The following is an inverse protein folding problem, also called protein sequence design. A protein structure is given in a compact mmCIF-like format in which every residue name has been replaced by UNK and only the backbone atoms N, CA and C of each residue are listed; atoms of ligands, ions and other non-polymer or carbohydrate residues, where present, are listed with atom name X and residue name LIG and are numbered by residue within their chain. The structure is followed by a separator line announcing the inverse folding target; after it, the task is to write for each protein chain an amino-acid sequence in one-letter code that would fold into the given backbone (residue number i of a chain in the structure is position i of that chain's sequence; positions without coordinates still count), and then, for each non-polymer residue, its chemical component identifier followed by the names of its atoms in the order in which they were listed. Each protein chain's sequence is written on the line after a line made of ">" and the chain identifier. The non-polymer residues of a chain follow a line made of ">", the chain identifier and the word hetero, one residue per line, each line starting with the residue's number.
data_IF_974320677028
#
_entry.id   IF_974320677028
#
_cell.length_a   1.000
_cell.length_b   1.000
_cell.length_c   1.000
_cell.angle_alpha   90.00
_cell.angle_beta   90.00
_cell.angle_gamma   90.00
#
_symmetry.space_group_name_H-M   'P 1'
#
loop_
_entity.id
_entity.type
_entity.pdbx_description
1 polymer ?
#
# COMPACT_ATOMS: atom_id res chain seq x y z
N UNK A 1 5.52 -13.89 25.07
CA UNK A 1 4.56 -13.06 23.52
C UNK A 1 5.38 -11.44 23.42
N UNK A 2 5.19 -11.68 22.48
CA UNK A 2 5.73 -10.16 21.40
C UNK A 2 5.32 -9.04 22.15
N UNK A 3 5.04 -8.15 21.99
CA UNK A 3 4.47 -6.58 22.53
C UNK A 3 4.10 -6.42 20.95
N UNK A 4 2.71 -6.54 20.74
CA UNK A 4 1.71 -6.19 19.53
C UNK A 4 1.34 -4.54 19.59
N UNK A 5 2.09 -3.55 20.26
CA UNK A 5 2.02 -2.43 20.34
C UNK A 5 2.52 -1.41 19.45
N UNK A 6 3.67 -1.97 19.13
CA UNK A 6 4.52 -1.15 18.27
C UNK A 6 4.03 -1.38 16.85
N UNK A 7 3.60 -2.68 16.37
CA UNK A 7 3.21 -3.15 15.75
C UNK A 7 1.50 -2.79 14.85
N UNK A 8 0.92 -2.22 15.89
CA UNK A 8 -0.10 -1.80 15.87
C UNK A 8 -0.21 -0.25 15.60
N UNK A 9 0.46 0.12 16.35
CA UNK A 9 0.82 1.78 16.13
C UNK A 9 1.44 2.33 15.12
N UNK A 10 2.53 1.20 14.26
CA UNK A 10 3.34 1.20 12.88
C UNK A 10 2.10 1.35 11.93
N UNK A 11 0.70 0.29 12.12
CA UNK A 11 -0.07 -0.13 11.38
C UNK A 11 -1.14 1.59 11.52
N UNK A 12 -1.61 1.88 12.11
CA UNK A 12 -2.41 3.16 12.71
C UNK A 12 -1.97 4.32 11.83
N UNK A 13 -0.29 4.32 11.93
CA UNK A 13 0.18 5.47 11.41
C UNK A 13 0.04 5.18 9.91
N UNK A 14 0.76 3.92 8.90
CA UNK A 14 0.81 3.55 7.42
C UNK A 14 -0.93 4.43 7.36
N UNK A 15 -2.13 3.68 7.84
CA UNK A 15 -3.35 3.97 7.62
C UNK A 15 -3.83 5.05 7.46
N UNK A 16 -3.55 5.84 8.35
CA UNK A 16 -3.71 7.60 8.52
C UNK A 16 -2.46 8.73 7.36
N UNK A 17 -1.60 7.65 7.57
CA UNK A 17 -0.81 8.80 6.83
C UNK A 17 -1.03 8.44 5.27
N UNK A 18 -1.43 7.40 4.64
CA UNK A 18 -1.88 6.66 3.52
C UNK A 18 -3.25 6.88 2.86
N UNK A 19 -4.12 7.98 3.77
CA UNK A 19 -5.20 8.11 3.11
C UNK A 19 -5.07 9.52 3.60
N UNK A 20 -4.44 10.45 3.65
CA UNK A 20 -4.37 11.86 3.67
C UNK A 20 -5.11 12.26 2.24
N UNK A 21 -6.06 13.05 1.90
CA UNK A 21 -6.47 13.47 0.77
C UNK A 21 -5.49 15.02 0.25
N UNK A 22 -4.63 14.06 -1.07
CA UNK A 22 -3.39 14.88 -1.21
C UNK A 22 -3.52 14.63 -2.77
N UNK A 23 -3.84 16.20 -3.74
CA UNK A 23 -4.30 15.86 -5.38
C UNK A 23 -3.50 15.12 -5.81
N UNK A 24 -3.59 14.62 -6.73
CA UNK A 24 -2.84 13.60 -7.52
C UNK A 24 -1.28 14.61 -7.93
N UNK A 25 -1.65 15.69 -9.00
CA UNK A 25 -0.35 16.83 -9.07
C UNK A 25 0.43 17.23 -7.84
N UNK A 26 0.08 17.14 -6.97
CA UNK A 26 0.78 17.77 -5.64
C UNK A 26 1.75 16.31 -4.94
N UNK A 27 1.47 15.08 -5.34
CA UNK A 27 1.81 13.49 -4.81
C UNK A 27 2.50 13.03 -6.06
N UNK A 28 2.21 11.91 -6.16
CA UNK A 28 3.14 11.42 -7.75
C UNK A 28 2.78 11.47 -8.48
N UNK A 29 1.69 12.42 -9.18
CA UNK A 29 1.55 13.13 -10.54
C UNK A 29 2.34 14.51 -10.50
N UNK A 30 3.00 14.74 -9.62
CA UNK A 30 4.13 15.90 -9.31
C UNK A 30 5.39 15.70 -10.50
N UNK A 31 6.28 14.37 -10.35
CA UNK A 31 6.87 13.73 -11.03
C UNK A 31 7.49 13.53 -12.52
N UNK A 32 8.20 13.54 -12.84
CA UNK A 32 8.29 13.47 -15.04
C UNK A 32 7.72 11.76 -14.88
N UNK A 33 7.55 10.88 -15.82
CA UNK A 33 6.87 10.17 -16.01
C UNK A 33 7.83 9.12 -17.03
N UNK A 34 8.61 8.23 -17.37
CA UNK A 34 9.42 7.53 -18.13
C UNK A 34 9.17 6.65 -19.04
N UNK A 35 9.50 5.92 -19.94
CA UNK A 35 10.25 3.87 -20.25
C UNK A 35 8.41 3.48 -19.79
N UNK A 36 7.36 3.85 -20.67
CA UNK A 36 6.53 3.19 -20.66
C UNK A 36 7.08 1.56 -21.51
N UNK A 37 6.76 0.67 -21.21
CA UNK A 37 7.09 -0.89 -21.25
C UNK A 37 5.67 -1.71 -20.96
N UNK A 38 5.12 -2.74 -21.72
CA UNK A 38 4.01 -3.88 -21.97
C UNK A 38 5.11 -4.62 -21.65
N UNK A 39 4.24 -5.64 -20.57
CA UNK A 39 4.69 -6.94 -19.88
C UNK A 39 4.28 -7.48 -19.28
N UNK A 40 4.25 -8.95 -18.78
CA UNK A 40 2.96 -9.59 -17.89
C UNK A 40 2.56 -9.32 -16.85
N UNK A 41 2.91 -7.81 -16.61
CA UNK A 41 2.15 -7.64 -15.08
C UNK A 41 1.53 -5.85 -15.52
N UNK A 42 1.54 -5.82 -16.81
CA UNK A 42 0.99 -4.46 -16.99
C UNK A 42 1.83 -3.49 -17.80
N UNK A 43 1.45 -2.52 -17.94
CA UNK A 43 2.68 -1.71 -18.56
C UNK A 43 3.16 -1.02 -17.65
N UNK A 44 4.53 -0.63 -17.60
CA UNK A 44 5.54 -0.15 -16.58
C UNK A 44 5.74 1.09 -16.77
N UNK A 45 5.25 2.00 -15.73
CA UNK A 45 5.79 3.44 -16.11
C UNK A 45 7.05 3.70 -14.64
N UNK A 46 8.15 4.33 -15.16
CA UNK A 46 9.00 4.79 -14.15
C UNK A 46 8.75 6.00 -14.23
N UNK A 47 8.79 6.41 -12.69
CA UNK A 47 9.10 7.55 -12.12
C UNK A 47 10.22 8.44 -12.07
N UNK A 48 10.41 9.65 -12.15
CA UNK A 48 11.53 10.26 -11.84
C UNK A 48 11.90 10.79 -10.55
N UNK A 49 11.40 9.82 -9.52
CA UNK A 49 11.35 10.59 -8.04
C UNK A 49 12.23 10.30 -7.18
N UNK A 50 13.02 10.50 -6.13
CA UNK A 50 13.97 10.10 -4.91
C UNK A 50 14.63 8.33 -4.64
N UNK A 51 12.98 8.21 -4.90
CA UNK A 51 12.73 6.10 -4.86
C UNK A 51 12.56 5.81 -5.92
N UNK A 52 13.07 6.41 -7.19
CA UNK A 52 13.21 5.98 -8.31
C UNK A 52 12.07 4.90 -8.64
N UNK A 53 11.04 5.20 -8.41
CA UNK A 53 9.66 4.47 -8.06
C UNK A 53 9.31 3.62 -9.84
N UNK A 54 8.85 2.41 -9.75
CA UNK A 54 8.30 2.09 -10.88
C UNK A 54 6.72 1.57 -10.66
N UNK A 55 6.13 1.98 -11.57
CA UNK A 55 4.57 1.53 -11.27
C UNK A 55 4.03 0.67 -12.23
N UNK A 56 3.11 -0.78 -12.48
CA UNK A 56 2.90 -1.35 -13.26
C UNK A 56 1.15 -1.22 -13.14
N UNK A 57 0.75 -1.12 -14.41
CA UNK A 57 -0.95 -0.67 -14.43
C UNK A 57 -1.43 -1.91 -15.43
N UNK A 58 -1.92 -2.92 -15.45
CA UNK A 58 -3.09 -4.09 -15.98
C UNK A 58 -4.55 -3.37 -15.83
N UNK A 59 -4.95 -3.54 -16.51
CA UNK A 59 -6.36 -3.89 -16.82
C UNK A 59 -7.10 -2.42 -16.15
N UNK A 60 -6.40 -1.56 -16.28
CA UNK A 60 -6.68 -0.32 -16.30
C UNK A 60 -6.36 -0.03 -14.02
N UNK A 61 -5.83 -0.79 -13.86
CA UNK A 61 -5.73 -1.12 -12.39
C UNK A 61 -3.92 -0.85 -11.72
N UNK A 62 -3.84 -0.31 -10.39
CA UNK A 62 -2.15 -0.38 -10.42
C UNK A 62 -1.93 -2.33 -9.68
N UNK A 63 -0.64 -2.74 -10.31
CA UNK A 63 -0.73 -4.15 -9.47
C UNK A 63 0.35 -4.45 -8.97
N UNK A 64 1.73 -3.33 -9.58
CA UNK A 64 2.06 -3.40 -8.36
C UNK A 64 3.39 -2.02 -8.33
N UNK A 65 3.83 -2.11 -7.09
CA UNK A 65 4.70 -0.58 -7.42
C UNK A 65 6.17 -0.88 -6.30
N UNK A 66 6.69 -0.67 -7.34
CA UNK A 66 8.34 -0.81 -6.64
C UNK A 66 8.88 0.16 -6.16
N UNK A 67 9.43 0.33 -5.27
CA UNK A 67 10.62 1.86 -4.62
C UNK A 67 11.87 1.60 -4.08
N UNK A 68 12.86 2.15 -4.44
CA UNK A 68 14.25 1.89 -4.31
C UNK A 68 14.35 2.66 -2.68
N UNK A 69 14.93 2.02 -2.07
CA UNK A 69 15.28 2.08 -0.52
C UNK A 69 16.83 2.68 -0.32
N UNK A 70 17.24 2.87 0.91
CA UNK A 70 18.11 3.42 1.15
C UNK A 70 19.36 2.01 1.43
N UNK A 71 18.22 1.28 2.07
CA UNK A 71 18.84 -0.04 2.35
C UNK A 71 18.59 -1.23 1.61
N UNK A 72 17.59 -1.15 0.35
CA UNK A 72 17.27 -2.07 -0.36
C UNK A 72 15.77 -2.08 -1.40
N UNK A 73 15.19 -2.57 -1.40
CA UNK A 73 13.77 -2.65 -2.35
C UNK A 73 12.37 -2.48 -1.46
N UNK A 74 11.49 -2.35 -2.16
CA UNK A 74 9.97 -2.66 -1.66
C UNK A 74 9.13 -2.84 -2.34
N UNK A 75 8.62 -3.59 -2.80
CA UNK A 75 7.25 -3.78 -3.40
C UNK A 75 6.20 -4.25 -3.04
N UNK A 76 5.05 -3.21 -3.90
CA UNK A 76 3.70 -3.81 -3.34
C UNK A 76 2.72 -4.28 -4.14
N UNK A 77 2.62 -5.67 -4.08
CA UNK A 77 1.50 -6.22 -4.80
C UNK A 77 -0.18 -5.98 -4.57
N UNK A 78 -0.88 -5.48 -5.23
CA UNK A 78 -1.94 -5.18 -5.27
C UNK A 78 -3.07 -5.91 -5.77
N UNK A 79 -3.38 -6.99 -5.03
CA UNK A 79 -3.84 -8.48 -5.43
C UNK A 79 -5.30 -8.19 -6.25
N UNK A 80 -5.85 -7.87 -5.16
CA UNK A 80 -7.37 -7.60 -4.91
C UNK A 80 -7.85 -5.86 -4.85
N UNK A 81 -8.92 -5.52 -5.19
CA UNK A 81 -10.12 -4.27 -5.39
C UNK A 81 -11.17 -4.35 -4.63
N UNK A 82 -11.47 -3.77 -4.21
CA UNK A 82 -13.23 -3.49 -3.90
C UNK A 82 -13.66 -2.35 -4.51
N UNK A 83 -14.62 -2.53 -5.60
CA UNK A 83 -15.56 -0.98 -6.25
C UNK A 83 -16.51 -1.23 -5.36
N UNK A 84 -16.60 0.34 -4.96
CA UNK A 84 -17.34 0.91 -4.25
C UNK A 84 -18.79 1.28 -5.48
N UNK A 85 -19.96 1.57 -4.57
CA UNK A 85 -21.19 2.05 -5.12
C UNK A 85 -21.06 3.50 -5.99
N UNK A 86 -19.94 4.40 -5.84
CA UNK A 86 -19.49 6.02 -6.25
C UNK A 86 -18.36 5.26 -7.19
N UNK A 87 -18.29 4.49 -7.53
CA UNK A 87 -17.02 3.81 -8.89
C UNK A 87 -15.74 4.32 -8.09
N UNK A 88 -15.34 3.67 -6.98
CA UNK A 88 -14.15 4.00 -6.20
C UNK A 88 -13.43 2.85 -6.61
N UNK A 89 -11.96 2.80 -6.80
CA UNK A 89 -11.43 1.17 -6.49
C UNK A 89 -10.57 1.37 -5.35
N UNK A 90 -10.68 0.28 -4.20
CA UNK A 90 -10.08 0.72 -2.99
C UNK A 90 -9.22 -0.93 -2.92
N UNK A 91 -7.69 -1.07 -2.50
CA UNK A 91 -6.92 -1.75 -2.47
C UNK A 91 -7.92 -3.05 -1.17
N UNK A 92 -7.80 -4.01 -1.82
CA UNK A 92 -8.72 -5.05 -0.29
C UNK A 92 -7.14 -6.11 0.13
N UNK A 93 -7.04 -6.53 -0.71
CA UNK A 93 -5.61 -7.48 -0.46
C UNK A 93 -4.53 -7.23 -1.18
N UNK A 94 -3.34 -6.94 -0.52
CA UNK A 94 -2.44 -6.67 -1.19
C UNK A 94 -1.27 -6.84 -0.12
N UNK A 95 0.32 -7.21 -0.60
CA UNK A 95 1.70 -7.59 -0.24
C UNK A 95 2.59 -6.90 -0.55
N UNK A 96 3.62 -6.49 0.95
CA UNK A 96 4.10 -5.46 0.45
C UNK A 96 6.15 -6.50 0.57
N UNK A 97 6.62 -6.56 0.04
CA UNK A 97 8.03 -7.42 -0.17
C UNK A 97 8.75 -6.55 0.29
N UNK A 98 9.81 -6.57 1.04
CA UNK A 98 10.81 -6.01 1.31
C UNK A 98 12.27 -6.75 1.28
N UNK A 99 13.01 -6.12 0.31
CA UNK A 99 14.57 -6.65 0.35
C UNK A 99 15.42 -5.84 0.93
N UNK A 100 16.50 -6.72 1.14
CA UNK A 100 17.72 -6.03 2.02
C UNK A 100 18.82 -5.43 0.47
N UNK A 101 19.77 -4.57 0.64
CA UNK A 101 20.86 -4.33 -0.12
C UNK A 101 21.27 -5.79 -1.30
N UNK A 102 21.05 -6.79 -0.47
CA UNK A 102 21.61 -7.90 -1.43
C UNK A 102 20.67 -8.24 -2.22
N UNK A 103 19.31 -8.04 -2.61
CA UNK A 103 18.58 -8.23 -3.13
C UNK A 103 17.75 -9.89 -2.41
N UNK A 104 18.15 -9.96 -1.03
CA UNK A 104 17.17 -10.94 -0.70
C UNK A 104 15.93 -10.70 0.32
N UNK A 105 14.68 -11.34 0.05
CA UNK A 105 14.05 -10.99 1.17
C UNK A 105 14.45 -11.61 2.45
N UNK A 106 14.12 -10.18 3.21
CA UNK A 106 14.23 -10.08 4.71
C UNK A 106 12.58 -10.52 5.42
N UNK A 107 11.55 -9.68 4.77
CA UNK A 107 10.24 -9.32 5.32
C UNK A 107 9.34 -9.43 4.11
N UNK A 108 7.99 -9.94 4.59
CA UNK A 108 7.00 -9.93 3.77
C UNK A 108 5.65 -9.88 5.05
N UNK A 109 4.62 -8.42 4.19
CA UNK A 109 3.45 -8.37 4.70
C UNK A 109 2.72 -8.32 3.91
N UNK A 110 1.37 -9.40 4.85
CA UNK A 110 0.40 -9.76 3.90
C UNK A 110 -1.38 -8.83 4.50
N UNK A 111 -1.78 -8.06 3.39
CA UNK A 111 -2.79 -7.21 3.88
C UNK A 111 -4.22 -7.71 3.33
N UNK A 112 -5.15 -7.61 4.49
CA UNK A 112 -6.06 -7.35 3.66
C UNK A 112 -7.07 -6.08 4.43
N UNK A 113 -7.62 -5.12 4.15
CA UNK A 113 -8.75 -4.34 4.28
C UNK A 113 -10.20 -4.54 3.85
N UNK A 114 -11.18 -3.89 4.84
CA UNK A 114 -12.11 -3.97 4.75
C UNK A 114 -12.56 -2.40 4.91
N UNK A 115 -13.49 -1.99 4.23
CA UNK A 115 -13.65 -0.72 4.40
C UNK A 115 -15.26 -0.19 4.90
N UNK A 116 -15.32 1.41 5.24
CA UNK A 116 -16.47 1.61 5.42
C UNK A 116 -17.01 2.89 5.12
N UNK A 117 -17.53 3.86 5.12
CA UNK A 117 -17.97 5.07 4.68
C UNK A 117 -18.16 5.51 5.91
N UNK A 118 -17.35 6.66 5.94
CA UNK A 118 -17.56 8.16 7.07
C UNK A 118 -17.58 9.42 6.19
N UNK A 119 -18.85 9.74 6.15
CA UNK A 119 -19.61 10.81 5.22
C UNK A 119 -18.92 10.95 4.26
N UNK A 120 -17.93 11.75 3.44
CA UNK A 120 -17.20 11.14 2.18
C UNK A 120 -16.10 10.53 1.50
N UNK A 121 -15.60 10.13 2.93
CA UNK A 121 -14.77 9.40 2.81
C UNK A 121 -14.94 7.77 2.68
N UNK A 122 -13.93 6.85 1.73
CA UNK A 122 -13.85 5.50 3.03
C UNK A 122 -12.67 5.38 3.19
N UNK A 123 -12.43 4.89 4.52
CA UNK A 123 -11.85 4.33 5.64
C UNK A 123 -11.61 2.90 5.95
N UNK A 124 -10.55 2.30 5.82
CA UNK A 124 -10.37 1.01 6.35
C UNK A 124 -11.15 1.00 7.93
N UNK A 125 -12.22 -0.38 7.93
CA UNK A 125 -13.07 -0.48 9.51
C UNK A 125 -12.22 -1.27 10.28
N UNK A 126 -11.65 -2.75 8.99
CA UNK A 126 -10.64 -3.54 9.62
C UNK A 126 -9.49 -3.66 8.62
N UNK A 127 -8.40 -4.01 9.08
CA UNK A 127 -7.21 -4.69 8.53
C UNK A 127 -6.48 -6.17 8.98
N UNK A 128 -6.36 -7.01 8.63
CA UNK A 128 -5.62 -8.21 9.08
C UNK A 128 -4.35 -8.28 8.05
N UNK A 129 -3.39 -7.84 9.31
CA UNK A 129 -1.57 -8.54 8.90
C UNK A 129 -0.94 -9.39 9.50
N UNK A 130 -0.48 -9.86 8.24
CA UNK A 130 0.62 -11.12 8.58
C UNK A 130 2.03 -11.18 8.27
N UNK A 131 2.82 -10.81 9.08
CA UNK A 131 3.88 -10.79 9.21
C UNK A 131 5.18 -12.06 9.05
N UNK A 132 5.90 -11.65 8.29
CA UNK A 132 6.91 -13.07 8.03
C UNK A 132 8.61 -12.12 7.68
N UNK A 133 8.99 -13.51 8.09
CA UNK A 133 10.56 -12.27 8.72
C UNK A 133 11.45 -12.84 9.40
N UNK A 134 12.12 -11.76 10.26
CA UNK A 134 13.37 -12.23 11.29
C UNK A 134 12.02 -11.81 12.41
N UNK A 135 10.78 -11.75 12.44
CA UNK A 135 10.06 -11.84 13.62
C UNK A 135 8.12 -12.34 12.89
N UNK A 136 7.47 -13.33 13.28
CA UNK A 136 6.52 -13.72 12.83
C UNK A 136 5.25 -13.16 13.43
N UNK A 137 4.30 -12.74 13.05
CA UNK A 137 3.14 -12.19 13.87
C UNK A 137 1.48 -12.32 13.01
N UNK A 138 0.52 -11.98 13.37
CA UNK A 138 -0.62 -11.78 13.21
C UNK A 138 -1.27 -10.76 13.73
N UNK A 139 -1.81 -9.59 12.84
CA UNK A 139 -2.38 -8.45 13.64
C UNK A 139 -3.89 -8.21 13.21
N UNK A 140 -5.08 -8.35 13.73
CA UNK A 140 -6.33 -7.05 13.45
C UNK A 140 -6.56 -6.46 14.26
N UNK A 141 -6.63 -5.24 13.45
CA UNK A 141 -6.94 -3.80 13.59
C UNK A 141 -8.49 -3.58 12.93
N UNK A 142 -9.36 -3.20 14.47
CA UNK A 142 -11.11 -2.79 13.92
C UNK A 142 -10.59 -1.27 14.47
N UNK A 143 -11.29 -0.65 13.41
CA UNK A 143 -11.89 1.30 14.13
C UNK A 143 -13.00 0.96 13.86
N UNK A 144 -13.63 1.27 15.41
CA UNK A 144 -14.84 1.60 15.78
C UNK A 144 -15.20 3.20 15.45
N UNK A 145 -16.44 3.41 15.57
CA UNK A 145 -16.92 4.81 15.94
C UNK A 145 -16.14 5.42 15.15
N UNK A 146 -15.78 5.77 13.70
CA UNK A 146 -15.19 6.62 13.17
C UNK A 146 -15.96 7.56 12.33
N UNK A 147 -15.73 8.73 13.02
CA UNK A 147 -16.31 10.15 12.82
C UNK A 147 -15.21 11.03 11.70
N UNK A 148 -15.49 11.88 10.71
CA UNK A 148 -14.88 12.90 10.32
C UNK A 148 -15.26 14.34 10.57
N UNK A 149 -14.13 14.75 11.33
CA UNK A 149 -14.08 15.80 12.11
C UNK A 149 -13.52 17.29 11.19
N UNK A 150 -14.10 18.21 11.44
CA UNK A 150 -13.73 19.30 10.44
C UNK A 150 -12.85 20.02 11.07
#
# INVERSE_FOLDING_TARGET
>A
MEDVKPLAERELASILGHRRPIPFEQGEGRWPMHGLEDGPLGVRIALEDPFQSHLWVREGRLSLIQRRLEEGELRLHLLSWKETHDERLLPHRFVLVQKNARGEIHRVEIYRDEYTRVGPYWLPRERQVEVEGERLGSLMIRLEELEVRK
#
